data_IF_122578480377
#
_entry.id   IF_122578480377
#
_cell.length_a   1.000
_cell.length_b   1.000
_cell.length_c   1.000
_cell.angle_alpha   90.00
_cell.angle_beta   90.00
_cell.angle_gamma   90.00
#
_symmetry.space_group_name_H-M   'P 1'
#
loop_
_entity.id
_entity.type
_entity.pdbx_description
1 polymer ?
#
# COMPACT_ATOMS: atom_id res chain seq x y z
N UNK A 1 -2.47 -25.42 42.10
CA UNK A 1 -1.82 -24.75 41.46
C UNK A 1 -2.53 -23.46 40.41
N UNK A 2 -3.82 -22.97 40.82
CA UNK A 2 -4.66 -21.89 39.81
C UNK A 2 -3.80 -20.98 39.50
N UNK A 3 -2.51 -21.04 40.28
CA UNK A 3 -2.15 -19.26 40.11
C UNK A 3 -1.01 -18.61 39.31
N UNK A 4 -1.10 -19.96 38.00
CA UNK A 4 -0.01 -19.78 37.42
C UNK A 4 -0.03 -19.47 35.93
N UNK A 5 -1.20 -19.69 35.13
CA UNK A 5 -1.55 -19.34 34.00
C UNK A 5 -1.33 -17.54 33.86
N UNK A 6 -1.08 -17.74 32.88
CA UNK A 6 -0.82 -15.75 32.22
C UNK A 6 -2.34 -15.44 31.56
N UNK A 7 -2.76 -15.04 31.88
CA UNK A 7 -4.15 -14.41 31.37
C UNK A 7 -3.54 -13.83 29.79
N UNK A 8 -4.31 -13.77 29.16
CA UNK A 8 -4.41 -13.37 28.24
C UNK A 8 -5.21 -12.41 27.38
N UNK A 9 -5.14 -11.02 26.79
CA UNK A 9 -5.78 -10.00 26.78
C UNK A 9 -7.28 -9.99 26.66
N UNK A 10 -7.98 -11.19 25.99
CA UNK A 10 -9.35 -11.63 26.07
C UNK A 10 -9.50 -11.54 27.51
N UNK A 11 -9.29 -12.26 27.89
CA UNK A 11 -9.48 -13.06 29.52
C UNK A 11 -9.06 -11.79 30.76
N UNK A 12 -8.08 -11.22 30.37
CA UNK A 12 -8.09 -9.82 31.00
C UNK A 12 -8.98 -8.97 30.81
N UNK A 13 -9.74 -8.62 29.56
CA UNK A 13 -10.62 -7.79 29.49
C UNK A 13 -11.73 -8.23 29.73
N UNK A 14 -12.04 -9.23 30.31
CA UNK A 14 -13.16 -9.88 30.84
C UNK A 14 -12.91 -9.77 32.59
N UNK A 15 -12.40 -9.61 32.82
CA UNK A 15 -11.55 -9.92 34.38
C UNK A 15 -12.09 -8.79 34.88
N UNK A 16 -11.71 -7.52 34.04
CA UNK A 16 -11.85 -6.25 34.48
C UNK A 16 -13.48 -5.70 34.21
N UNK A 17 -13.90 -6.23 33.36
CA UNK A 17 -15.61 -5.49 33.24
C UNK A 17 -16.05 -6.46 34.78
N UNK A 18 -16.20 -7.69 34.84
CA UNK A 18 -16.54 -8.25 35.74
C UNK A 18 -16.26 -7.79 37.33
N UNK A 19 -15.22 -6.71 37.47
CA UNK A 19 -14.99 -5.98 38.30
C UNK A 19 -15.43 -4.88 38.45
N UNK A 20 -15.32 -4.00 37.40
CA UNK A 20 -16.53 -2.84 37.30
C UNK A 20 -17.90 -3.57 37.42
N UNK A 21 -18.52 -4.27 37.12
CA UNK A 21 -19.66 -4.62 37.34
C UNK A 21 -20.50 -5.30 38.57
N UNK A 22 -18.93 -6.03 39.44
CA UNK A 22 -19.00 -6.18 40.69
C UNK A 22 -18.96 -4.56 41.70
N UNK A 23 -18.28 -3.88 41.92
CA UNK A 23 -18.14 -2.81 42.26
C UNK A 23 -19.50 -1.68 41.32
N UNK A 24 -20.43 -1.59 40.53
CA UNK A 24 -21.09 -1.01 40.28
C UNK A 24 -22.51 -1.93 40.77
N UNK A 25 -22.74 -3.05 41.13
CA UNK A 25 -24.10 -3.66 42.40
C UNK A 25 -23.68 -3.44 43.19
N UNK A 26 -22.28 -2.93 44.15
CA UNK A 26 -22.03 -2.67 45.35
C UNK A 26 -22.09 -1.24 45.59
N UNK A 27 -22.35 -0.52 44.67
CA UNK A 27 -22.48 1.33 44.37
C UNK A 27 -21.39 1.71 44.77
N UNK A 28 -19.65 1.12 44.33
CA UNK A 28 -18.91 1.40 44.87
C UNK A 28 -17.90 2.07 43.65
N UNK A 29 -18.83 2.22 42.24
CA UNK A 29 -18.14 2.68 41.27
C UNK A 29 -19.04 3.95 41.29
N UNK A 30 -18.08 4.97 41.08
CA UNK A 30 -18.46 6.24 40.78
C UNK A 30 -19.22 6.19 39.07
N UNK A 31 -20.66 7.61 38.87
CA UNK A 31 -20.98 7.58 37.73
C UNK A 31 -20.56 8.56 37.41
N UNK A 32 -20.88 8.42 35.83
CA UNK A 32 -20.03 9.14 34.62
C UNK A 32 -20.55 10.90 34.52
N UNK A 33 -20.48 11.78 34.79
CA UNK A 33 -21.78 13.15 35.03
C UNK A 33 -21.83 13.11 36.50
N UNK A 34 -21.44 12.43 37.50
CA UNK A 34 -21.80 13.20 38.83
C UNK A 34 -20.67 14.47 39.40
N UNK A 35 -21.15 15.69 40.01
CA UNK A 35 -20.55 16.68 40.34
C UNK A 35 -19.45 16.00 40.97
N UNK A 36 -18.23 16.73 40.73
CA UNK A 36 -16.57 16.35 41.40
C UNK A 36 -17.13 16.19 42.80
N UNK A 37 -17.76 16.93 43.37
CA UNK A 37 -18.45 17.17 45.06
C UNK A 37 -19.11 16.09 45.89
N UNK A 38 -19.94 14.91 45.07
CA UNK A 38 -20.52 14.04 45.33
C UNK A 38 -20.19 12.50 45.61
N UNK A 39 -19.05 12.24 44.83
CA UNK A 39 -18.57 11.58 44.11
C UNK A 39 -18.06 10.46 44.90
N UNK A 40 -18.81 9.66 46.09
CA UNK A 40 -18.66 8.50 46.69
C UNK A 40 -18.37 6.95 45.85
N UNK A 41 -17.21 7.40 45.07
CA UNK A 41 -16.81 5.34 44.04
C UNK A 41 -15.66 5.79 43.37
N UNK A 42 -15.31 4.52 43.17
CA UNK A 42 -13.73 4.11 42.67
C UNK A 42 -14.29 4.78 41.17
N UNK A 43 -13.22 5.77 40.91
CA UNK A 43 -13.11 5.83 39.30
C UNK A 43 -12.42 5.01 38.47
N UNK A 44 -12.13 5.25 37.09
CA UNK A 44 -11.50 4.46 36.02
C UNK A 44 -9.87 4.44 36.45
N UNK A 45 -9.52 5.95 36.71
CA UNK A 45 -8.21 6.32 36.70
C UNK A 45 -7.74 5.22 38.54
N UNK A 46 -8.51 5.27 39.19
CA UNK A 46 -8.30 4.63 40.58
C UNK A 46 -8.35 3.47 40.48
N UNK A 47 -8.73 3.01 39.54
CA UNK A 47 -9.21 1.29 39.54
C UNK A 47 -7.93 0.99 38.68
N UNK A 48 -7.41 1.47 37.93
CA UNK A 48 -6.38 1.30 36.87
C UNK A 48 -4.91 1.28 37.78
N UNK A 49 -5.22 2.43 38.60
CA UNK A 49 -3.65 2.68 39.73
C UNK A 49 -4.04 1.37 40.65
N UNK A 50 -5.28 0.72 41.05
CA UNK A 50 -5.20 -0.50 42.11
C UNK A 50 -4.46 -1.82 41.18
N UNK A 51 -4.89 -1.90 39.69
CA UNK A 51 -4.70 -2.71 38.55
C UNK A 51 -3.52 -2.56 38.49
N UNK A 52 -2.72 -1.81 38.98
CA UNK A 52 -0.90 -1.37 38.48
C UNK A 52 -0.87 -1.58 37.25
N UNK A 53 -1.61 -0.85 36.94
CA UNK A 53 -1.88 -0.41 35.09
C UNK A 53 -2.34 1.08 34.87
N UNK A 54 -1.45 1.42 33.69
CA UNK A 54 -1.95 2.58 33.24
C UNK A 54 -3.36 2.56 32.81
N UNK A 55 -4.03 4.22 33.04
CA UNK A 55 -5.06 4.87 32.45
C UNK A 55 -5.43 3.96 31.09
N UNK A 56 -4.41 4.30 29.97
CA UNK A 56 -4.71 3.87 28.85
C UNK A 56 -4.49 2.13 28.65
N UNK A 57 -3.92 1.96 29.04
CA UNK A 57 -4.09 -0.05 29.20
C UNK A 57 -5.42 -0.28 29.97
N UNK A 58 -6.13 -0.03 30.36
CA UNK A 58 -7.13 -0.06 31.34
C UNK A 58 -8.17 0.33 30.44
N UNK A 59 -8.49 1.51 29.45
CA UNK A 59 -9.10 1.88 28.55
C UNK A 59 -9.05 1.00 27.24
N UNK A 60 -7.77 0.43 26.72
CA UNK A 60 -7.97 -0.41 25.87
C UNK A 60 -8.21 -1.74 26.16
N UNK A 61 -7.92 -2.05 27.55
CA UNK A 61 -8.95 -3.80 28.18
C UNK A 61 -9.96 -3.43 27.67
N UNK A 62 -10.90 -2.52 28.23
CA UNK A 62 -12.00 -2.00 28.09
C UNK A 62 -12.81 -2.08 26.62
N UNK A 63 -11.84 -1.69 25.55
CA UNK A 63 -12.45 -1.44 24.73
C UNK A 63 -12.37 -3.34 23.81
N UNK A 64 -11.54 -4.37 24.41
CA UNK A 64 -11.59 -5.57 23.98
C UNK A 64 -12.45 -6.10 24.64
N UNK A 65 -13.15 -5.68 25.88
CA UNK A 65 -14.05 -6.47 26.05
C UNK A 65 -15.47 -6.19 25.21
N UNK A 66 -15.19 -5.38 24.76
CA UNK A 66 -16.28 -4.61 23.51
C UNK A 66 -16.74 -5.84 22.59
N UNK A 67 -15.59 -6.69 21.83
CA UNK A 67 -15.64 -7.58 21.00
C UNK A 67 -16.95 -8.70 21.28
N UNK A 68 -17.51 -9.24 20.36
CA UNK A 68 -18.74 -10.01 20.47
C UNK A 68 -18.18 -11.02 21.30
N UNK A 69 -19.08 -11.99 22.02
CA UNK A 69 -18.91 -12.98 23.10
C UNK A 69 -18.51 -13.92 21.78
N UNK A 70 -18.67 -14.18 20.79
CA UNK A 70 -19.24 -15.68 19.76
C UNK A 70 -17.10 -15.26 19.48
N UNK A 71 -17.05 -14.48 19.11
CA UNK A 71 -15.69 -13.66 18.60
C UNK A 71 -14.17 -13.62 19.53
N UNK A 72 -15.15 -13.81 20.66
CA UNK A 72 -14.09 -13.69 22.18
C UNK A 72 -14.14 -15.16 22.07
N UNK A 73 -14.62 -16.40 22.27
CA UNK A 73 -14.91 -17.64 22.11
C UNK A 73 -13.84 -18.01 21.61
N UNK A 74 -14.25 -17.61 20.12
CA UNK A 74 -13.51 -18.32 18.73
C UNK A 74 -11.75 -17.89 18.96
N UNK A 75 -11.86 -16.60 19.65
CA UNK A 75 -10.29 -16.19 19.57
C UNK A 75 -8.97 -16.64 20.70
N UNK A 76 -10.04 -16.75 21.75
CA UNK A 76 -9.50 -16.72 23.02
C UNK A 76 -8.65 -17.88 23.30
N UNK A 77 -8.44 -18.83 22.85
CA UNK A 77 -7.39 -19.72 22.87
C UNK A 77 -5.97 -19.44 21.49
N UNK A 78 -6.41 -18.54 20.81
CA UNK A 78 -5.10 -18.30 19.56
C UNK A 78 -3.89 -17.46 20.16
N UNK A 79 -3.35 -17.21 19.70
CA UNK A 79 -1.93 -16.43 19.55
C UNK A 79 -1.94 -15.49 19.47
N UNK A 80 -3.57 -14.68 18.98
CA UNK A 80 -3.82 -13.51 18.78
C UNK A 80 -4.65 -13.01 20.15
N UNK A 81 -4.66 -13.93 20.93
CA UNK A 81 -5.43 -13.20 22.25
C UNK A 81 -4.69 -12.49 23.12
N UNK A 82 -3.26 -12.88 22.46
CA UNK A 82 -2.16 -12.09 23.47
C UNK A 82 -1.97 -10.98 23.16
N UNK A 83 -2.34 -10.51 21.83
CA UNK A 83 -1.85 -9.42 21.35
C UNK A 83 -2.92 -8.07 21.30
N UNK A 84 -3.09 -7.78 22.23
CA UNK A 84 -3.87 -6.51 22.73
C UNK A 84 -4.00 -5.98 22.03
N UNK A 85 -3.83 -5.00 20.90
CA UNK A 85 -3.77 -3.98 19.87
C UNK A 85 -4.12 -4.32 18.39
N UNK A 86 -4.22 -5.54 18.34
CA UNK A 86 -5.21 -6.40 17.29
C UNK A 86 -6.44 -6.56 18.27
N UNK A 87 -6.99 -6.78 18.86
CA UNK A 87 -7.82 -6.91 19.68
C UNK A 87 -9.17 -5.94 19.79
N UNK A 88 -7.51 -4.70 20.32
CA UNK A 88 -8.70 -3.23 20.21
C UNK A 88 -8.99 -2.35 18.98
N UNK A 89 -8.08 -3.37 17.78
CA UNK A 89 -8.85 -2.86 16.41
C UNK A 89 -9.88 -4.33 15.89
N UNK A 90 -10.00 -5.25 16.62
CA UNK A 90 -11.00 -5.78 15.88
C UNK A 90 -12.71 -4.88 16.61
N UNK A 91 -12.27 -4.67 17.97
CA UNK A 91 -13.51 -4.65 18.45
C UNK A 91 -14.26 -3.06 18.40
N UNK A 92 -13.58 -2.42 17.14
CA UNK A 92 -14.13 -1.02 16.70
C UNK A 92 -14.47 -2.09 15.29
N UNK A 93 -14.22 -2.42 14.35
CA UNK A 93 -14.75 -2.83 13.75
C UNK A 93 -16.48 -3.36 13.74
N UNK A 94 -17.06 -3.30 12.50
CA UNK A 94 -18.78 -3.68 12.60
C UNK A 94 -18.64 -5.01 12.67
N UNK A 95 -20.06 -5.99 13.40
CA UNK A 95 -19.93 -7.27 13.85
C UNK A 95 -19.61 -8.43 12.93
N UNK A 96 -20.10 -8.05 11.93
CA UNK A 96 -19.87 -9.30 10.54
C UNK A 96 -18.34 -9.04 10.12
N UNK A 97 -17.78 -7.97 10.15
CA UNK A 97 -16.49 -8.05 9.97
C UNK A 97 -15.86 -9.29 11.00
N UNK A 98 -16.18 -8.38 12.44
CA UNK A 98 -15.39 -9.18 13.63
C UNK A 98 -14.94 -10.68 13.68
N UNK A 99 -16.65 -11.39 13.11
CA UNK A 99 -17.39 -12.57 12.85
C UNK A 99 -16.35 -13.27 11.87
N UNK A 100 -16.12 -12.25 10.56
CA UNK A 100 -15.34 -13.11 9.63
C UNK A 100 -14.02 -13.01 10.08
N UNK A 101 -13.27 -11.97 10.37
CA UNK A 101 -11.47 -12.22 11.26
C UNK A 101 -11.84 -13.17 11.58
N UNK A 102 -12.07 -13.35 12.84
CA UNK A 102 -12.13 -14.43 13.56
C UNK A 102 -12.17 -15.80 13.48
N UNK A 103 -13.07 -15.79 12.16
CA UNK A 103 -12.91 -17.28 11.50
C UNK A 103 -12.22 -17.42 10.56
N UNK A 104 -11.23 -16.18 10.08
CA UNK A 104 -10.57 -16.57 8.74
C UNK A 104 -9.16 -16.83 9.84
N UNK A 105 -8.71 -16.15 10.86
CA UNK A 105 -7.85 -16.34 11.92
C UNK A 105 -7.67 -17.92 12.53
N UNK A 106 -8.59 -18.38 12.73
CA UNK A 106 -9.29 -19.75 13.12
C UNK A 106 -9.10 -20.56 12.34
N UNK A 107 -9.36 -20.94 11.29
CA UNK A 107 -9.16 -21.52 10.06
C UNK A 107 -8.00 -21.42 9.31
N UNK A 108 -6.59 -20.53 9.60
CA UNK A 108 -5.97 -20.74 9.46
C UNK A 108 -5.84 -20.31 8.04
N UNK A 109 -6.54 -19.84 7.30
CA UNK A 109 -6.30 -19.12 5.75
C UNK A 109 -5.48 -18.19 5.99
N UNK A 110 -5.01 -17.53 7.37
CA UNK A 110 -3.86 -16.75 7.08
C UNK A 110 -3.40 -16.43 8.65
N UNK A 111 -1.99 -16.45 8.61
CA UNK A 111 -1.22 -16.16 10.17
C UNK A 111 -1.18 -14.35 10.18
N UNK A 112 -1.50 -13.70 9.52
CA UNK A 112 -1.50 -12.35 9.99
C UNK A 112 -2.62 -11.72 10.02
N UNK A 113 -3.33 -10.99 11.04
CA UNK A 113 -4.63 -9.96 11.63
C UNK A 113 -4.83 -9.46 10.03
N UNK A 114 -4.05 -8.35 10.09
CA UNK A 114 -3.90 -7.51 8.95
C UNK A 114 -4.49 -8.26 7.40
N UNK A 115 -3.96 -9.16 7.30
CA UNK A 115 -4.77 -9.94 6.06
C UNK A 115 -6.19 -10.38 6.13
N UNK A 116 -6.28 -10.87 7.53
CA UNK A 116 -7.52 -11.27 7.80
C UNK A 116 -8.66 -10.08 7.63
N UNK A 117 -8.17 -8.72 8.38
CA UNK A 117 -9.23 -7.92 7.90
C UNK A 117 -9.06 -7.42 6.84
N UNK A 118 -8.51 -7.60 5.94
CA UNK A 118 -8.70 -7.29 4.65
C UNK A 118 -9.46 -8.14 4.00
N UNK A 119 -9.16 -9.45 3.80
CA UNK A 119 -10.19 -10.55 3.50
C UNK A 119 -11.34 -10.62 4.26
N UNK A 120 -11.68 -10.15 5.63
CA UNK A 120 -12.98 -10.29 5.52
C UNK A 120 -13.99 -8.80 4.95
N UNK A 121 -13.05 -8.08 4.63
CA UNK A 121 -13.75 -6.66 3.96
C UNK A 121 -14.09 -6.89 2.44
N UNK A 122 -12.90 -7.74 2.07
CA UNK A 122 -13.50 -8.03 0.79
C UNK A 122 -14.58 -9.22 0.29
N UNK A 123 -14.48 -10.10 1.16
CA UNK A 123 -15.73 -10.86 1.16
C UNK A 123 -17.11 -10.09 1.39
N UNK A 124 -17.18 -9.35 2.47
CA UNK A 124 -18.10 -9.12 3.14
C UNK A 124 -18.54 -7.47 2.45
N UNK A 125 -17.91 -7.16 2.13
CA UNK A 125 -18.42 -5.73 1.78
C UNK A 125 -17.80 -5.78 0.08
N UNK A 126 -17.84 -6.55 -0.60
CA UNK A 126 -17.48 -6.13 -2.17
C UNK A 126 -19.30 -6.00 -2.45
N UNK A 127 -19.90 -6.15 -1.65
CA UNK A 127 -21.52 -5.62 -2.96
C UNK A 127 -22.16 -4.29 -1.83
N UNK A 128 -21.13 -3.85 -0.67
CA UNK A 128 -21.57 -2.60 -1.07
C UNK A 128 -20.66 -1.34 -1.61
N UNK A 129 -19.58 -1.78 -1.76
CA UNK A 129 -18.83 -1.33 -2.69
C UNK A 129 -18.97 -1.06 -4.10
N UNK A 130 -20.32 -0.97 -4.41
CA UNK A 130 -21.44 -0.01 -5.54
C UNK A 130 -20.78 1.32 -5.86
N UNK A 131 -20.42 2.31 -4.45
CA UNK A 131 -19.66 3.54 -4.41
C UNK A 131 -18.57 3.47 -5.04
N UNK A 132 -18.26 2.85 -6.33
CA UNK A 132 -17.01 3.17 -6.53
C UNK A 132 -16.58 4.51 -6.35
N UNK A 133 -15.14 4.74 -6.32
CA UNK A 133 -14.44 5.90 -6.29
C UNK A 133 -14.46 6.25 -8.22
N UNK A 134 -15.46 6.84 -8.63
CA UNK A 134 -15.49 7.16 -9.70
C UNK A 134 -14.63 9.02 -9.61
N UNK A 135 -13.43 9.23 -10.27
CA UNK A 135 -13.08 10.53 -10.07
C UNK A 135 -14.30 11.33 -10.91
N UNK A 136 -14.05 12.44 -10.31
CA UNK A 136 -15.02 13.25 -10.23
C UNK A 136 -14.71 14.02 -11.88
N UNK A 137 -15.35 14.87 -12.96
CA UNK A 137 -15.09 15.29 -14.19
C UNK A 137 -14.34 16.04 -13.60
N UNK A 138 -14.24 17.13 -13.25
CA UNK A 138 -13.18 18.17 -12.15
C UNK A 138 -12.05 17.18 -11.75
N UNK A 139 -12.18 16.36 -10.87
CA UNK A 139 -11.05 15.68 -10.99
C UNK A 139 -10.09 14.98 -11.99
N UNK A 140 -10.51 14.55 -13.46
CA UNK A 140 -9.95 14.13 -14.28
C UNK A 140 -9.78 15.21 -15.15
N UNK A 141 -10.48 16.35 -15.75
CA UNK A 141 -10.89 17.53 -16.54
C UNK A 141 -9.31 18.61 -16.24
N UNK A 142 -9.36 18.60 -14.92
CA UNK A 142 -8.52 19.78 -14.74
C UNK A 142 -7.27 19.23 -13.17
N UNK A 143 -6.25 18.91 -14.11
CA UNK A 143 -4.89 18.08 -14.24
C UNK A 143 -4.25 19.69 -13.33
N UNK A 144 -3.91 19.20 -11.95
CA UNK A 144 -2.68 20.55 -11.39
C UNK A 144 -1.28 19.62 -11.22
N UNK A 145 -0.31 20.82 -12.04
CA UNK A 145 1.20 20.38 -11.57
C UNK A 145 1.92 20.19 -10.17
N UNK A 146 1.13 20.12 -9.19
CA UNK A 146 1.00 19.37 -8.05
C UNK A 146 -0.23 19.05 -7.88
N UNK A 147 -0.03 17.39 -7.39
CA UNK A 147 -1.53 16.60 -6.80
C UNK A 147 -1.11 16.23 -5.40
N UNK A 148 -2.18 15.70 -4.96
CA UNK A 148 -2.70 15.44 -4.06
C UNK A 148 -3.26 14.22 -3.94
N UNK A 149 -2.89 12.61 -3.22
CA UNK A 149 -3.51 11.91 -3.49
C UNK A 149 -3.54 11.17 -2.22
N UNK A 150 -5.07 11.12 -1.33
CA UNK A 150 -4.92 10.35 -0.03
C UNK A 150 -5.81 8.89 -0.51
N UNK A 151 -5.43 7.92 0.24
CA UNK A 151 -6.01 6.44 0.22
C UNK A 151 -6.72 6.51 0.35
N UNK A 152 -7.54 5.98 -0.32
CA UNK A 152 -9.26 5.99 -0.65
C UNK A 152 -9.64 3.86 0.53
N UNK A 153 -10.72 4.14 1.25
CA UNK A 153 -11.20 2.75 1.57
C UNK A 153 -12.17 2.31 0.20
N UNK A 154 -11.52 1.79 -0.64
CA UNK A 154 -12.62 1.14 -1.75
C UNK A 154 -11.29 -0.15 -1.93
N UNK A 155 -12.18 -1.30 -2.78
CA UNK A 155 -12.46 -2.30 -3.54
C UNK A 155 -10.43 -2.24 -4.07
N UNK A 156 -10.23 -1.45 -4.45
CA UNK A 156 -8.78 -1.49 -5.26
C UNK A 156 -7.82 -1.10 -4.54
N UNK A 157 -7.77 -0.34 -3.46
CA UNK A 157 -6.83 0.01 -2.29
C UNK A 157 -6.80 -1.49 -1.65
N UNK A 158 -8.02 -2.22 -1.28
CA UNK A 158 -7.61 -3.29 -0.65
C UNK A 158 -7.14 -4.79 -0.94
N UNK A 159 -7.25 -4.19 -2.25
CA UNK A 159 -6.51 -5.63 -3.32
C UNK A 159 -5.26 -4.97 -3.07
N UNK A 160 -4.89 -3.87 -3.55
CA UNK A 160 -3.11 -3.78 -3.68
C UNK A 160 -3.03 -4.02 -2.51
N UNK A 161 -3.25 -3.41 -1.07
CA UNK A 161 -3.18 -3.80 0.35
C UNK A 161 -2.54 -5.53 0.68
N UNK A 162 -3.67 -6.36 0.17
CA UNK A 162 -3.99 -7.71 -0.06
C UNK A 162 -2.39 -8.31 -0.49
N UNK A 163 -2.64 -7.96 -1.41
CA UNK A 163 -1.20 -8.14 -2.24
C UNK A 163 0.62 -7.68 -2.02
N UNK A 164 0.33 -6.52 -1.09
CA UNK A 164 1.59 -6.01 -0.34
C UNK A 164 2.06 -6.79 0.90
N UNK A 165 0.95 -7.45 1.49
CA UNK A 165 1.02 -8.13 2.83
C UNK A 165 1.44 -9.54 2.46
N UNK A 166 1.00 -10.17 1.42
CA UNK A 166 1.20 -11.52 1.16
C UNK A 166 2.81 -11.98 1.69
N UNK A 167 2.51 -13.08 2.98
CA UNK A 167 2.98 -13.29 3.18
C UNK A 167 5.06 -14.03 2.88
N UNK A 168 4.52 -14.82 1.50
CA UNK A 168 5.72 -15.20 0.24
C UNK A 168 6.64 -13.82 0.31
N UNK A 169 5.59 -13.06 -0.28
CA UNK A 169 7.01 -11.74 -0.41
C UNK A 169 7.46 -11.24 0.87
N UNK A 170 6.70 -11.49 2.01
CA UNK A 170 7.56 -10.90 3.19
C UNK A 170 8.70 -11.42 3.78
N UNK A 171 8.47 -12.92 3.68
CA UNK A 171 9.51 -13.83 4.14
C UNK A 171 11.09 -13.74 3.48
N UNK A 172 10.49 -13.01 1.95
CA UNK A 172 11.88 -12.93 1.41
C UNK A 172 13.06 -11.80 1.46
N UNK A 173 12.23 -10.82 1.83
CA UNK A 173 12.13 -9.10 1.64
C UNK A 173 12.58 -8.13 3.30
N UNK A 174 12.34 -8.79 4.42
CA UNK A 174 12.62 -8.68 5.71
C UNK A 174 13.50 -8.92 6.55
N UNK A 175 14.83 -7.98 6.31
CA UNK A 175 15.57 -7.92 7.26
C UNK A 175 15.16 -7.74 8.47
N UNK A 176 15.56 -8.58 9.86
CA UNK A 176 14.47 -8.30 10.92
C UNK A 176 13.94 -7.26 11.47
N UNK A 177 14.06 -6.17 10.68
CA UNK A 177 13.93 -4.40 11.84
C UNK A 177 13.01 -3.81 11.03
N UNK A 178 12.26 -4.27 10.15
CA UNK A 178 11.15 -4.00 9.25
C UNK A 178 9.30 -4.31 10.24
N UNK A 179 8.69 -3.15 11.16
CA UNK A 179 7.86 -3.30 11.29
C UNK A 179 6.57 -3.44 9.95
N UNK A 180 5.85 -3.99 10.42
CA UNK A 180 4.20 -4.00 9.41
C UNK A 180 3.64 -2.53 8.65
N UNK A 181 4.02 -1.44 9.64
CA UNK A 181 3.56 0.00 9.19
C UNK A 181 4.35 0.81 7.76
N UNK A 182 5.55 0.22 7.85
CA UNK A 182 6.80 0.35 6.78
C UNK A 182 6.55 -0.34 5.57
N UNK A 183 5.88 -1.19 5.19
CA UNK A 183 5.79 -1.71 4.03
C UNK A 183 4.47 -0.95 3.28
N UNK A 184 3.52 -0.37 3.86
CA UNK A 184 2.54 0.55 3.56
C UNK A 184 3.47 1.87 2.95
N UNK A 185 4.71 2.48 2.94
CA UNK A 185 4.81 3.14 2.79
C UNK A 185 5.61 3.52 1.41
N UNK A 186 6.15 1.94 1.25
CA UNK A 186 6.41 1.50 -0.27
C UNK A 186 5.78 1.30 -1.22
N UNK A 187 4.77 1.36 -1.25
CA UNK A 187 3.79 1.02 -2.22
C UNK A 187 3.19 2.50 -2.62
N UNK A 188 2.98 2.54 -4.06
CA UNK A 188 2.26 3.54 -4.85
C UNK A 188 1.29 3.57 -4.29
N UNK A 189 0.16 5.15 -3.93
CA UNK A 189 -1.23 5.01 -3.92
C UNK A 189 -1.87 4.53 -5.83
N UNK A 190 -2.86 3.46 -4.96
CA UNK A 190 -3.75 2.92 -6.11
C UNK A 190 -4.59 4.06 -6.75
N UNK A 191 -4.99 5.42 -5.80
CA UNK A 191 -5.58 6.34 -6.37
C UNK A 191 -4.51 7.22 -7.22
N UNK A 192 -3.18 7.21 -7.18
CA UNK A 192 -2.69 7.62 -8.25
C UNK A 192 -2.45 7.22 -9.66
N UNK A 193 -1.99 5.73 -9.35
CA UNK A 193 -2.14 5.03 -10.52
C UNK A 193 -3.54 5.09 -11.20
N UNK A 194 -4.59 5.17 -10.46
CA UNK A 194 -6.03 5.02 -11.16
C UNK A 194 -6.21 6.33 -11.97
N UNK A 195 -5.64 7.33 -11.46
CA UNK A 195 -6.09 8.90 -11.81
C UNK A 195 -5.30 8.79 -13.07
N UNK A 196 -4.05 8.69 -13.57
CA UNK A 196 -3.11 8.19 -14.86
C UNK A 196 -3.97 7.57 -15.84
N UNK A 197 -4.30 6.72 -15.25
CA UNK A 197 -5.36 5.42 -16.32
C UNK A 197 -5.90 6.05 -16.91
N UNK A 198 -7.18 7.03 -15.84
CA UNK A 198 -8.32 7.01 -16.10
C UNK A 198 -7.98 8.60 -16.88
N UNK A 199 -7.06 9.49 -16.55
CA UNK A 199 -6.78 10.59 -17.78
C UNK A 199 -6.04 10.31 -19.14
N UNK A 200 -5.94 9.70 -19.26
CA UNK A 200 -4.88 8.81 -20.22
C UNK A 200 -4.87 7.98 -21.37
N UNK A 201 -5.93 7.04 -20.55
CA UNK A 201 -6.53 5.84 -21.46
C UNK A 201 -8.27 5.90 -21.15
N UNK A 202 -8.79 4.96 -22.90
CA UNK A 202 -9.78 4.64 -22.70
C UNK A 202 -9.84 2.92 -22.21
N UNK A 203 -11.04 2.30 -21.91
CA UNK A 203 -11.87 1.15 -22.15
C UNK A 203 -10.49 0.14 -23.04
N UNK A 204 -10.57 -0.74 -22.52
CA UNK A 204 -9.64 -1.98 -23.63
C UNK A 204 -8.06 -1.14 -23.86
N UNK A 205 -7.31 -0.23 -23.78
CA UNK A 205 -6.35 0.43 -24.42
C UNK A 205 -5.40 -0.02 -23.32
N UNK A 206 -4.10 -0.78 -24.08
CA UNK A 206 -3.31 -1.65 -23.22
C UNK A 206 -2.10 -0.59 -22.29
N UNK A 207 -2.47 -0.72 -21.14
CA UNK A 207 -1.15 0.24 -20.10
C UNK A 207 -0.24 -1.18 -20.18
N UNK A 208 1.17 -0.47 -19.79
CA UNK A 208 2.42 -1.22 -19.46
C UNK A 208 3.45 -0.75 -18.38
N UNK A 209 3.52 -1.96 -17.50
CA UNK A 209 4.44 -1.64 -16.08
C UNK A 209 5.31 -2.64 -16.49
N UNK A 210 6.84 -2.21 -16.76
CA UNK A 210 7.86 -3.17 -17.36
C UNK A 210 8.72 -3.16 -15.96
N UNK A 211 8.24 -2.70 -14.66
CA UNK A 211 8.77 -2.71 -13.41
C UNK A 211 7.64 -2.72 -12.38
N UNK A 212 7.01 -3.67 -12.49
CA UNK A 212 5.40 -3.50 -11.52
C UNK A 212 5.69 -4.46 -10.37
N UNK A 213 6.64 -4.64 -9.33
CA UNK A 213 7.17 -5.05 -8.66
C UNK A 213 5.62 -5.41 -8.10
N UNK A 214 5.25 -5.02 -6.62
CA UNK A 214 3.67 -5.41 -6.37
C UNK A 214 2.23 -5.39 -6.83
N UNK A 215 2.58 -4.80 -8.51
CA UNK A 215 1.66 -4.49 -9.58
C UNK A 215 0.48 -3.45 -9.24
N UNK A 216 0.35 -2.26 -8.38
CA UNK A 216 -0.15 -1.20 -7.90
C UNK A 216 -0.47 -0.97 -9.33
N UNK A 217 0.13 -0.40 -10.29
CA UNK A 217 -0.03 0.09 -11.51
C UNK A 217 -1.04 -0.71 -12.43
N UNK A 218 -0.41 -2.10 -12.62
CA UNK A 218 -0.93 -2.97 -13.33
C UNK A 218 -2.99 -3.46 -12.54
N UNK A 219 -2.97 -3.37 -11.14
CA UNK A 219 -3.94 -3.56 -10.61
C UNK A 219 -5.35 -2.36 -10.98
N UNK A 220 -4.22 -1.26 -10.50
CA UNK A 220 -5.45 0.08 -11.10
C UNK A 220 -6.00 0.10 -12.66
N UNK A 221 -4.64 -0.54 -13.43
CA UNK A 221 -5.17 -0.18 -15.25
C UNK A 221 -6.51 -1.33 -14.84
N UNK A 222 -6.15 -2.81 -14.70
CA UNK A 222 -7.21 -3.88 -14.70
C UNK A 222 -8.63 -3.86 -14.22
N UNK A 223 -8.63 -2.87 -13.06
CA UNK A 223 -9.89 -2.21 -12.09
C UNK A 223 -10.43 -1.24 -12.94
N UNK A 224 -9.93 -0.52 -13.73
CA UNK A 224 -10.21 0.52 -14.76
C UNK A 224 -10.55 -0.36 -16.02
N UNK A 225 -11.19 -1.61 -16.17
CA UNK A 225 -10.96 -2.98 -17.71
C UNK A 225 -10.05 -1.94 -18.70
N UNK A 226 -9.21 -1.93 -18.28
CA UNK A 226 -7.62 -1.94 -19.89
C UNK A 226 -6.86 -3.23 -19.35
N UNK A 227 -6.40 -3.15 -20.87
CA UNK A 227 -5.68 -4.52 -20.75
C UNK A 227 -4.21 -3.93 -20.29
N UNK A 228 -3.76 -5.29 -19.74
CA UNK A 228 -2.21 -4.88 -19.20
C UNK A 228 -1.26 -5.57 -19.26
N UNK A 229 -0.19 -5.37 -19.70
CA UNK A 229 1.18 -5.89 -19.76
C UNK A 229 2.26 -5.32 -18.35
N UNK A 230 2.44 -6.78 -17.66
CA UNK A 230 3.47 -6.34 -15.91
C UNK A 230 4.63 -7.03 -16.42
N UNK A 231 5.76 -6.55 -16.08
CA UNK A 231 7.26 -7.19 -16.18
C UNK A 231 7.73 -6.96 -14.64
N UNK A 232 8.46 -8.09 -14.22
CA UNK A 232 8.81 -8.52 -12.47
C UNK A 232 10.00 -9.42 -12.70
N UNK A 233 11.41 -9.33 -12.15
CA UNK A 233 12.40 -10.42 -12.03
C UNK A 233 12.13 -11.54 -10.60
N UNK A 234 10.70 -11.27 -9.83
CA UNK A 234 10.10 -11.93 -9.13
C UNK A 234 9.13 -12.79 -9.28
N UNK A 235 8.92 -13.81 -9.35
CA UNK A 235 7.68 -15.23 -9.23
C UNK A 235 6.96 -14.68 -8.78
N UNK A 236 7.12 -14.48 -6.96
CA UNK A 236 6.25 -14.43 -6.16
C UNK A 236 5.33 -12.84 -6.18
N UNK A 237 5.86 -11.73 -6.68
CA UNK A 237 5.29 -10.67 -7.18
C UNK A 237 3.87 -11.06 -8.33
N UNK A 238 4.51 -11.64 -9.38
CA UNK A 238 3.80 -11.76 -10.93
C UNK A 238 2.61 -13.70 -10.37
N UNK A 239 2.84 -14.11 -9.14
CA UNK A 239 1.67 -15.04 -9.19
C UNK A 239 1.02 -14.07 -8.08
N UNK A 240 1.02 -13.53 -7.28
CA UNK A 240 -0.08 -12.55 -6.08
C UNK A 240 -0.51 -11.23 -7.28
N UNK A 241 -0.22 -10.76 -8.23
CA UNK A 241 -0.72 -10.04 -9.04
C UNK A 241 -1.42 -10.89 -9.70
N UNK A 242 -1.50 -11.92 -10.37
CA UNK A 242 -2.19 -12.91 -11.04
C UNK A 242 -3.19 -13.22 -10.28
N UNK A 243 -2.97 -13.96 -9.14
CA UNK A 243 -3.90 -14.26 -8.13
C UNK A 243 -4.73 -13.08 -7.88
N UNK A 244 -4.82 -11.80 -8.02
CA UNK A 244 -5.65 -10.57 -7.72
C UNK A 244 -6.22 -10.19 -8.92
N UNK A 245 -5.55 -10.05 -10.42
CA UNK A 245 -6.58 -9.73 -11.25
C UNK A 245 -7.71 -10.79 -11.26
N UNK A 246 -7.48 -12.09 -11.39
CA UNK A 246 -8.26 -13.39 -11.37
C UNK A 246 -9.14 -13.41 -10.50
N UNK A 247 -9.01 -13.54 -9.35
CA UNK A 247 -9.77 -13.75 -8.45
C UNK A 247 -10.41 -12.85 -7.50
N UNK A 248 -10.09 -11.51 -7.56
CA UNK A 248 -10.48 -10.17 -7.33
C UNK A 248 -11.33 -8.92 -7.49
N UNK A 249 -10.57 -8.98 -9.01
CA UNK A 249 -10.75 -8.29 -10.45
C UNK A 249 -12.11 -8.59 -11.09
N UNK A 250 -11.52 -10.23 -11.39
CA UNK A 250 -12.25 -10.95 -12.74
C UNK A 250 -11.71 -10.75 -13.86
N UNK A 251 -10.69 -10.53 -13.78
CA UNK A 251 -10.22 -10.10 -15.17
C UNK A 251 -10.16 -11.28 -16.46
N UNK A 252 -10.42 -11.26 -17.16
CA UNK A 252 -10.15 -12.57 -18.21
C UNK A 252 -8.79 -12.98 -18.44
N UNK A 253 -8.36 -13.68 -18.76
CA UNK A 253 -6.74 -14.31 -18.90
C UNK A 253 -6.27 -13.85 -20.32
N UNK A 254 -6.88 -13.28 -21.78
CA UNK A 254 -6.32 -12.91 -22.53
C UNK A 254 -6.64 -11.24 -22.43
N UNK A 255 -6.79 -10.62 -21.75
CA UNK A 255 -6.46 -9.04 -21.30
C UNK A 255 -5.61 -9.00 -20.55
N UNK A 256 -4.42 -9.93 -19.97
CA UNK A 256 -3.19 -9.24 -19.06
C UNK A 256 -2.25 -10.41 -19.64
N UNK A 257 -0.98 -9.78 -19.59
CA UNK A 257 0.01 -10.38 -19.30
C UNK A 257 1.43 -10.24 -18.94
N UNK A 258 1.72 -10.90 -17.89
CA UNK A 258 2.26 -11.85 -17.10
C UNK A 258 4.21 -12.00 -17.25
N UNK A 259 5.05 -10.89 -17.27
CA UNK A 259 6.34 -11.75 -17.84
C UNK A 259 7.23 -11.91 -16.71
N UNK A 260 7.90 -13.05 -16.64
CA UNK A 260 8.93 -13.00 -15.65
C UNK A 260 10.20 -13.10 -16.05
N UNK A 261 10.58 -12.06 -16.56
CA UNK A 261 11.79 -11.32 -16.89
C UNK A 261 12.36 -10.22 -16.85
N UNK A 262 13.43 -9.63 -17.20
CA UNK A 262 13.73 -8.17 -17.59
C UNK A 262 12.66 -7.37 -18.03
N UNK A 263 12.19 -6.17 -17.88
CA UNK A 263 11.31 -5.86 -18.49
C UNK A 263 12.06 -4.30 -18.89
N UNK A 264 13.37 -4.28 -18.71
CA UNK A 264 14.82 -3.75 -19.33
C UNK A 264 14.31 -3.47 -21.13
N UNK A 265 14.45 -4.72 -20.96
CA UNK A 265 14.81 -5.32 -22.63
C UNK A 265 13.72 -5.43 -23.18
N UNK A 266 12.47 -6.24 -22.65
CA UNK A 266 11.48 -6.52 -22.86
C UNK A 266 11.51 -7.52 -24.26
N UNK A 267 12.30 -8.39 -23.99
CA UNK A 267 12.83 -9.18 -25.26
C UNK A 267 11.44 -9.99 -26.04
N UNK A 268 10.33 -10.53 -25.54
CA UNK A 268 9.50 -10.54 -25.79
C UNK A 268 8.63 -9.92 -26.61
N UNK A 269 8.79 -8.76 -26.76
CA UNK A 269 8.07 -7.61 -28.05
C UNK A 269 9.66 -7.07 -29.12
N UNK A 270 10.63 -7.89 -28.95
CA UNK A 270 11.62 -7.36 -29.81
C UNK A 270 11.30 -7.69 -31.44
N UNK A 271 11.11 -6.32 -31.45
CA UNK A 271 10.49 -6.64 -33.14
C UNK A 271 9.22 -5.92 -33.45
N UNK A 272 8.64 -5.88 -31.87
CA UNK A 272 7.29 -5.08 -32.02
C UNK A 272 7.19 -3.43 -32.17
N UNK A 273 6.49 -3.01 -32.28
CA UNK A 273 6.48 -1.32 -32.30
C UNK A 273 4.94 -1.01 -32.09
N UNK A 274 4.67 0.30 -31.62
CA UNK A 274 3.25 1.17 -32.04
C UNK A 274 2.49 0.74 -30.88
N UNK A 275 2.12 -0.40 -29.90
CA UNK A 275 1.42 -1.23 -29.35
C UNK A 275 0.81 -0.62 -27.74
N UNK A 276 1.39 -0.04 -27.25
CA UNK A 276 1.25 0.55 -25.79
C UNK A 276 0.46 1.62 -25.71
N UNK A 277 -0.48 1.83 -25.27
CA UNK A 277 -1.13 2.94 -25.27
C UNK A 277 -0.83 4.01 -24.02
N UNK A 278 -0.46 3.73 -22.82
CA UNK A 278 0.27 4.05 -21.87
C UNK A 278 0.93 3.10 -21.08
N UNK A 279 2.44 3.45 -20.70
CA UNK A 279 3.51 3.06 -20.14
C UNK A 279 3.55 4.30 -18.47
N UNK A 280 3.03 3.66 -17.40
CA UNK A 280 3.26 3.86 -15.68
C UNK A 280 4.17 3.44 -15.23
N UNK A 281 5.43 3.66 -14.68
CA UNK A 281 6.46 3.17 -14.33
C UNK A 281 6.92 3.56 -12.83
N UNK A 282 6.74 3.30 -12.17
CA UNK A 282 7.80 3.59 -10.15
C UNK A 282 9.07 2.48 -10.60
N UNK A 283 10.22 3.94 -11.21
CA UNK A 283 11.45 3.12 -11.65
C UNK A 283 12.12 2.64 -9.88
N UNK A 284 12.78 1.52 -9.72
CA UNK A 284 13.31 1.10 -8.97
C UNK A 284 14.76 1.93 -8.60
N UNK A 285 14.97 2.41 -7.45
CA UNK A 285 15.14 3.47 -6.96
C UNK A 285 17.61 2.80 -7.09
N UNK A 286 17.94 3.67 -6.93
CA UNK A 286 19.60 3.16 -7.13
C UNK A 286 19.99 3.03 -6.25
N UNK A 287 20.85 1.87 -5.79
CA UNK A 287 21.20 1.33 -4.03
C UNK A 287 20.19 1.79 -3.13
N UNK A 288 19.19 0.84 -3.31
CA UNK A 288 18.27 1.15 -2.11
C UNK A 288 18.92 -0.13 -1.05
N UNK A 289 18.32 0.66 -0.57
CA UNK A 289 18.87 -0.19 1.01
C UNK A 289 18.21 -1.70 1.11
N UNK A 290 16.68 -1.74 0.17
CA UNK A 290 16.25 -2.93 -0.03
C UNK A 290 16.69 -3.60 -1.22
N UNK A 291 16.94 -4.79 -1.32
CA UNK A 291 17.05 -5.58 -2.24
C UNK A 291 15.73 -6.13 -2.68
N UNK A 292 14.97 -5.80 -3.96
CA UNK A 292 13.84 -6.63 -4.52
C UNK A 292 14.49 -7.76 -4.79
N UNK A 293 15.33 -8.55 -5.75
CA UNK A 293 15.53 -9.67 -5.86
C UNK A 293 17.13 -9.69 -6.12
N UNK A 294 17.57 -10.96 -6.07
CA UNK A 294 19.19 -11.44 -6.12
C UNK A 294 19.82 -11.20 -7.52
N UNK A 295 18.80 -10.88 -8.68
CA UNK A 295 18.86 -10.94 -9.86
C UNK A 295 19.74 -9.66 -10.32
N UNK A 296 20.73 -10.31 -11.12
CA UNK A 296 22.14 -8.95 -11.37
C UNK A 296 21.38 -8.12 -12.38
N UNK A 297 20.50 -8.05 -13.19
CA UNK A 297 19.36 -7.51 -13.79
C UNK A 297 18.22 -6.20 -13.13
N UNK A 298 18.47 -6.48 -12.19
CA UNK A 298 17.97 -5.41 -10.99
C UNK A 298 18.24 -4.78 -11.12
N UNK A 299 17.57 -3.73 -11.08
CA UNK A 299 17.99 -1.93 -11.14
C UNK A 299 18.60 -1.30 -9.91
N UNK A 300 18.24 -2.02 -9.08
CA UNK A 300 18.42 -1.67 -7.37
C UNK A 300 19.79 -2.53 -6.89
N UNK A 301 20.12 -3.51 -7.85
CA UNK A 301 21.41 -3.84 -7.68
C UNK A 301 22.79 -3.36 -8.12
N UNK A 302 22.54 -2.62 -9.04
CA UNK A 302 23.26 -1.39 -9.89
C UNK A 302 23.98 -0.67 -8.71
N UNK A 303 25.59 -0.59 -8.80
CA UNK A 303 26.18 0.46 -7.75
C UNK A 303 26.52 1.15 -8.35
N UNK A 304 26.73 1.33 -9.57
CA UNK A 304 27.32 2.37 -10.17
C UNK A 304 26.32 3.29 -11.16
N UNK A 305 26.24 4.65 -10.90
CA UNK A 305 25.54 5.64 -11.82
C UNK A 305 25.17 5.84 -13.02
N UNK A 306 26.46 5.47 -13.93
CA UNK A 306 26.34 5.98 -15.31
C UNK A 306 25.65 4.38 -15.31
N UNK A 307 26.18 3.14 -14.86
CA UNK A 307 25.70 1.87 -15.24
C UNK A 307 24.29 1.65 -15.47
N UNK A 308 23.52 2.49 -14.10
CA UNK A 308 22.32 2.42 -13.79
C UNK A 308 21.77 3.38 -14.87
N UNK A 309 22.40 4.86 -15.75
CA UNK A 309 21.65 5.48 -16.12
C UNK A 309 21.61 5.03 -17.51
N UNK A 310 22.17 4.17 -17.97
CA UNK A 310 22.89 3.75 -19.66
C UNK A 310 21.89 2.34 -19.23
N UNK A 311 21.35 1.81 -18.43
CA UNK A 311 20.01 1.10 -18.26
C UNK A 311 18.77 1.32 -18.60
N UNK A 312 18.77 2.49 -17.70
CA UNK A 312 17.23 3.44 -17.78
C UNK A 312 17.16 3.70 -19.22
N UNK A 313 18.51 4.15 -19.67
CA UNK A 313 18.39 4.49 -21.02
C UNK A 313 17.78 3.46 -22.17
N UNK A 314 18.71 2.15 -22.17
CA UNK A 314 17.92 1.00 -22.77
C UNK A 314 16.70 0.89 -22.50
N UNK A 315 16.21 1.16 -21.60
CA UNK A 315 14.73 0.29 -20.94
C UNK A 315 13.77 1.66 -21.90
N UNK A 316 13.89 3.00 -21.16
CA UNK A 316 13.42 4.41 -21.88
C UNK A 316 12.81 3.51 -23.78
N UNK A 317 14.19 3.73 -24.17
CA UNK A 317 14.08 3.28 -25.77
C UNK A 317 13.53 2.21 -26.34
N UNK A 318 13.49 1.68 -25.08
CA UNK A 318 12.39 -0.28 -25.76
C UNK A 318 10.78 0.29 -25.35
N UNK A 319 10.50 1.77 -24.65
CA UNK A 319 8.83 1.73 -24.16
C UNK A 319 9.05 2.90 -25.17
N UNK A 320 10.22 4.06 -25.85
CA UNK A 320 9.76 4.57 -26.49
C UNK A 320 9.53 3.37 -28.12
N UNK A 321 9.69 2.98 -28.38
CA UNK A 321 9.56 1.74 -29.46
C UNK A 321 8.31 1.23 -29.30
N UNK A 322 7.86 0.69 -28.28
CA UNK A 322 6.31 -0.07 -28.04
C UNK A 322 5.02 1.02 -27.81
N UNK A 323 5.36 1.92 -27.35
CA UNK A 323 4.26 3.17 -27.04
C UNK A 323 3.44 3.70 -28.82
N UNK A 324 2.36 3.73 -28.52
CA UNK A 324 2.18 4.29 -29.89
C UNK A 324 2.54 5.98 -30.20
N UNK A 325 2.46 6.34 -30.95
CA UNK A 325 2.54 7.96 -31.53
C UNK A 325 1.57 8.61 -31.12
N UNK A 326 1.69 9.99 -30.10
CA UNK A 326 0.81 11.01 -29.62
C UNK A 326 0.50 11.73 -31.41
N UNK A 327 -0.75 12.55 -30.97
CA UNK A 327 -0.59 13.05 -32.04
C UNK A 327 -1.23 14.74 -31.75
N UNK A 328 -0.56 16.09 -31.52
CA UNK A 328 -1.05 17.04 -30.85
C UNK A 328 -2.62 17.27 -31.31
N UNK A 329 -2.12 17.88 -33.01
CA UNK A 329 -3.73 18.11 -33.52
C UNK A 329 -4.86 17.62 -33.30
N UNK A 330 -4.56 16.29 -32.92
CA UNK A 330 -6.19 15.77 -32.52
C UNK A 330 -6.02 15.18 -31.17
N UNK A 331 -4.90 16.05 -30.20
CA UNK A 331 -5.89 15.62 -28.99
C UNK A 331 -5.34 14.48 -28.65
N UNK A 332 -4.81 13.50 -28.85
CA UNK A 332 -4.62 12.15 -28.76
C UNK A 332 -3.21 11.97 -28.47
N UNK A 333 -3.11 11.62 -26.30
CA UNK A 333 -1.79 11.48 -26.13
C UNK A 333 -1.56 10.03 -25.32
N UNK A 334 -0.75 9.62 -26.03
CA UNK A 334 0.11 8.26 -25.33
C UNK A 334 1.27 8.14 -24.48
N UNK A 335 1.28 8.71 -24.04
CA UNK A 335 2.66 8.66 -23.06
C UNK A 335 3.28 7.54 -22.04
N UNK A 336 4.46 7.97 -21.62
CA UNK A 336 5.43 7.09 -20.87
C UNK A 336 5.75 7.96 -19.83
N UNK A 337 4.80 7.66 -18.33
CA UNK A 337 5.12 8.16 -17.51
C UNK A 337 6.07 7.33 -16.63
N UNK A 338 6.94 8.55 -15.99
CA UNK A 338 8.19 7.78 -15.47
C UNK A 338 7.98 8.84 -14.12
N UNK A 339 7.61 7.82 -12.81
CA UNK A 339 7.54 8.42 -11.71
C UNK A 339 8.90 8.24 -11.17
N UNK A 340 9.53 9.34 -10.48
CA UNK A 340 11.05 9.46 -10.39
C UNK A 340 10.63 10.30 -8.93
N UNK A 341 11.76 10.10 -7.74
CA UNK A 341 11.94 10.97 -6.81
C UNK A 341 14.09 10.92 -7.00
N UNK A 342 14.16 12.03 -6.06
CA UNK A 342 15.42 12.43 -6.05
C UNK A 342 15.90 11.68 -4.38
N UNK A 343 17.59 11.43 -4.63
CA UNK A 343 17.59 10.41 -3.23
C UNK A 343 18.87 10.90 -3.15
N UNK A 344 19.07 10.92 -1.28
CA UNK A 344 20.24 11.52 -0.42
C UNK A 344 20.70 10.42 -0.02
N UNK A 345 22.15 10.14 -0.16
CA UNK A 345 23.26 8.84 -0.04
C UNK A 345 24.46 9.47 0.84
N UNK A 346 24.06 9.77 2.07
CA UNK A 346 24.94 10.32 2.80
C UNK A 346 25.81 11.59 2.31
N UNK A 347 26.94 11.35 2.70
CA UNK A 347 28.23 12.10 2.37
C UNK A 347 28.22 12.55 0.26
N UNK A 348 27.53 11.89 0.06
CA UNK A 348 27.41 11.83 -2.26
C UNK A 348 26.68 12.85 -2.52
N UNK A 349 25.44 13.53 -1.09
CA UNK A 349 24.51 14.22 -1.32
C UNK A 349 23.27 14.28 -2.08
N UNK A 350 22.60 14.93 -2.86
CA UNK A 350 21.21 14.60 -3.60
C UNK A 350 21.70 14.06 -4.98
N UNK A 351 21.38 12.98 -5.30
CA UNK A 351 20.80 12.77 -6.40
C UNK A 351 20.06 13.10 -6.65
N UNK A 352 19.73 13.81 -8.27
CA UNK A 352 18.81 14.37 -9.08
C UNK A 352 18.60 13.46 -10.11
N UNK A 353 17.83 12.42 -9.37
CA UNK A 353 17.10 11.43 -10.77
C UNK A 353 16.27 11.96 -11.86
N UNK A 354 15.56 12.90 -11.63
CA UNK A 354 14.44 13.33 -11.81
C UNK A 354 14.95 14.09 -13.59
N UNK A 355 16.38 14.53 -13.11
CA UNK A 355 16.71 15.58 -13.83
C UNK A 355 17.40 15.19 -15.00
N UNK A 356 18.23 13.66 -14.83
CA UNK A 356 18.65 12.81 -15.35
C UNK A 356 17.89 12.13 -16.34
N UNK A 357 17.26 11.56 -16.17
CA UNK A 357 16.04 11.03 -16.81
C UNK A 357 15.02 11.86 -17.78
N UNK A 358 14.75 13.02 -17.16
CA UNK A 358 14.59 13.96 -18.10
C UNK A 358 15.23 14.17 -19.23
N UNK A 359 16.63 14.08 -19.04
CA UNK A 359 17.86 14.32 -20.04
C UNK A 359 17.80 12.81 -21.15
N UNK A 360 17.97 11.74 -20.43
CA UNK A 360 17.56 10.60 -21.32
C UNK A 360 16.91 10.73 -22.45
N UNK A 361 14.88 11.19 -21.31
CA UNK A 361 14.24 10.71 -22.74
C UNK A 361 14.74 12.06 -23.81
N UNK A 362 15.22 13.01 -23.64
CA UNK A 362 15.10 14.32 -24.42
C UNK A 362 16.11 13.51 -25.49
N UNK A 363 17.38 12.83 -25.15
CA UNK A 363 18.33 12.35 -25.78
C UNK A 363 17.78 11.24 -26.98
N UNK A 364 17.19 10.69 -26.14
CA UNK A 364 16.67 9.28 -27.14
C UNK A 364 15.50 10.19 -27.92
N UNK A 365 15.16 11.06 -28.10
CA UNK A 365 14.14 12.11 -29.08
C UNK A 365 12.33 11.78 -28.09
N UNK A 366 12.79 11.42 -27.09
CA UNK A 366 10.78 11.58 -26.40
C UNK A 366 10.94 13.75 -26.50
N UNK A 367 9.80 13.68 -26.21
CA UNK A 367 9.42 14.87 -25.97
C UNK A 367 8.59 14.82 -24.15
N UNK A 368 9.59 16.35 -23.69
CA UNK A 368 8.62 16.11 -22.09
C UNK A 368 7.83 16.93 -22.27
N UNK A 369 6.40 16.31 -22.04
CA UNK A 369 5.48 17.22 -22.22
C UNK A 369 4.76 17.38 -21.09
N UNK A 370 5.05 17.15 -19.78
CA UNK A 370 4.12 17.59 -18.56
C UNK A 370 5.30 17.10 -17.39
N UNK A 371 5.00 17.63 -16.33
CA UNK A 371 5.60 17.35 -15.16
C UNK A 371 4.10 17.51 -14.37
N UNK A 372 4.32 16.00 -13.25
CA UNK A 372 2.97 16.56 -12.47
C UNK A 372 3.72 15.99 -10.69
N UNK A 373 3.86 16.90 -9.92
CA UNK A 373 4.44 16.53 -9.01
C UNK A 373 3.29 16.28 -7.94
N UNK A 374 3.57 14.35 -7.09
CA UNK A 374 2.93 14.27 -5.96
C UNK A 374 3.77 14.43 -4.87
N UNK A 375 2.52 15.29 -3.76
CA UNK A 375 2.66 15.62 -2.41
C UNK A 375 2.56 13.89 -1.74
N UNK A 376 3.71 14.38 -0.95
CA UNK A 376 3.74 12.85 -0.24
C UNK A 376 4.25 13.34 1.48
N UNK A 377 3.01 12.37 1.94
CA UNK A 377 3.16 12.87 3.67
C UNK A 377 4.08 11.79 4.31
N UNK A 378 5.36 12.96 5.18
CA UNK A 378 6.44 12.78 5.75
C UNK A 378 6.15 11.75 6.84
N UNK A 379 6.66 10.54 7.31
CA UNK A 379 6.50 9.87 8.25
C UNK A 379 7.08 11.04 9.49
N UNK A 380 6.78 10.77 10.91
CA UNK A 380 7.79 11.22 11.84
C UNK A 380 8.83 10.92 11.96
N UNK A 381 9.25 9.50 11.90
CA UNK A 381 11.07 9.36 12.10
C UNK A 381 11.43 9.71 10.89
N UNK A 382 11.15 10.14 9.57
CA UNK A 382 11.78 10.97 8.32
C UNK A 382 11.97 11.91 8.79
N UNK A 383 11.27 12.38 9.37
CA UNK A 383 10.94 13.89 10.19
C UNK A 383 12.36 14.54 10.75
N UNK A 384 12.03 13.70 11.67
CA UNK A 384 13.26 13.42 13.13
C UNK A 384 15.21 13.04 12.75
N UNK A 385 14.80 12.47 11.86
CA UNK A 385 15.70 12.06 11.07
C UNK A 385 16.29 13.29 9.75
N UNK A 386 15.97 14.08 9.16
CA UNK A 386 15.95 15.72 8.48
C UNK A 386 16.73 16.01 9.55
N UNK A 387 15.67 16.66 10.66
CA UNK A 387 15.85 17.93 11.80
C UNK A 387 17.43 17.31 12.18
N UNK A 388 18.11 16.23 12.97
CA UNK A 388 19.10 15.51 13.22
C UNK A 388 20.01 16.11 12.28
N UNK A 389 19.86 15.49 10.88
CA UNK A 389 20.68 15.78 9.98
C UNK A 389 20.92 16.99 9.14
N UNK A 390 20.01 18.19 9.51
CA UNK A 390 19.79 19.27 9.11
C UNK A 390 19.65 19.20 7.29
N UNK A 391 18.85 18.50 7.08
CA UNK A 391 18.41 18.24 5.91
C UNK A 391 16.61 18.87 5.67
N UNK A 392 16.24 19.35 4.48
CA UNK A 392 15.11 19.23 3.99
C UNK A 392 14.37 18.15 3.52
N UNK A 393 13.36 18.30 4.40
CA UNK A 393 12.35 16.86 4.05
C UNK A 393 11.73 16.86 2.64
N UNK A 394 12.16 16.06 2.14
CA UNK A 394 11.80 15.50 0.82
C UNK A 394 10.00 14.92 1.26
N UNK A 395 9.07 15.63 0.56
CA UNK A 395 7.60 15.83 0.78
C UNK A 395 7.22 15.54 -0.90
N UNK A 396 7.56 15.44 -1.89
CA UNK A 396 7.19 15.32 -3.23
C UNK A 396 8.12 14.13 -4.01
N UNK A 397 6.98 13.32 -5.10
CA UNK A 397 7.82 13.12 -6.01
C UNK A 397 7.75 13.85 -7.52
N UNK A 398 7.88 13.26 -8.11
CA UNK A 398 7.87 13.95 -10.00
C UNK A 398 7.52 12.62 -10.75
N UNK A 399 6.46 12.91 -11.32
CA UNK A 399 6.30 12.04 -12.90
C UNK A 399 6.62 12.91 -13.98
N UNK A 400 7.32 12.05 -14.40
CA UNK A 400 7.64 12.80 -15.85
C UNK A 400 6.97 12.36 -17.21
N UNK A 401 6.31 13.23 -17.67
CA UNK A 401 4.80 12.82 -18.63
C UNK A 401 5.74 12.86 -20.43
N UNK A 402 6.09 11.81 -20.69
CA UNK A 402 7.13 11.62 -22.11
C UNK A 402 6.07 10.94 -23.05
N UNK A 403 6.57 12.20 -23.84
CA UNK A 403 5.63 11.52 -25.50
C UNK A 403 6.58 11.57 -26.49
N UNK A 404 6.36 10.42 -27.63
CA UNK A 404 6.57 10.33 -28.96
C UNK A 404 5.68 10.63 -29.91
N UNK A 405 6.34 11.36 -30.79
CA UNK A 405 5.25 11.70 -31.88
C UNK A 405 5.72 11.31 -32.98
N UNK A 406 4.76 11.05 -33.98
CA UNK A 406 4.77 10.70 -35.07
C UNK A 406 6.08 11.80 -36.42
N UNK A 407 7.19 11.41 -36.61
CA UNK A 407 8.04 11.90 -37.73
C UNK A 407 7.36 12.86 -38.62
#
# INVERSE_FOLDING_TARGET
NLCSKKLNAIQEAQNIVLREQILIKLGKKAVVGSNQYQGQGITNKQLATQLGISRRIYSYKKQVANLLPDVQELLGESKFAEQMMYMVKLSKQPEDIQREVARILNSGETTTFNRALIMANLKLRSKEWKREYVLTKEEVDTPKSVMRFDRKADKLNDICMMVSHDENLRKKKCSANFGVSQLNNYTMLPEHSRWFVKYFTKEDELVCDNTCGRGTNILAAAYENRRVIGYDLSKDNLASIENALVNHIGMERDKFTLHHSCGIEMEEYKGNSNMVDLFLNDIPYIMSAEKYTDDPRDLCNVKDLDQFYSRVEVMMTNMKRLVKPSNYDKKIYKPIIMKVGSQRKGKQGLFRMDSEIEMIGRRIGLVLHDEITNELKPTLQYLQQCIANKFTVKCHERNLVFLKYED
#
